data_IF_758871470064
#
_entry.id   IF_758871470064
#
_cell.length_a   1.000
_cell.length_b   1.000
_cell.length_c   1.000
_cell.angle_alpha   90.00
_cell.angle_beta   90.00
_cell.angle_gamma   90.00
#
_symmetry.space_group_name_H-M   'P 1'
#
loop_
_entity.id
_entity.type
_entity.pdbx_description
1 polymer ?
#
# COMPACT_ATOMS: atom_id res chain seq x y z
N UNK A 1 -7.08 10.33 -0.21
CA UNK A 1 -6.64 11.00 0.90
C UNK A 1 -7.97 11.55 2.01
N UNK A 2 -8.30 11.52 3.35
CA UNK A 2 -9.00 11.98 4.07
C UNK A 2 -8.79 12.56 5.39
N UNK A 3 -9.67 13.37 6.04
CA UNK A 3 -9.53 14.44 7.12
C UNK A 3 -9.55 13.33 8.43
N UNK A 4 -10.13 12.10 7.87
CA UNK A 4 -10.47 11.50 9.33
C UNK A 4 -9.52 9.84 8.83
N UNK A 5 -9.20 9.37 9.47
CA UNK A 5 -8.37 7.59 9.70
C UNK A 5 -9.64 6.97 10.26
N UNK A 6 -10.44 6.52 9.64
CA UNK A 6 -11.97 5.82 9.40
C UNK A 6 -12.13 4.59 8.88
N UNK A 7 -12.85 3.77 9.18
CA UNK A 7 -13.00 2.52 8.20
C UNK A 7 -13.03 3.01 6.81
N UNK A 8 -13.98 4.22 6.77
CA UNK A 8 -13.84 4.13 5.53
C UNK A 8 -13.08 4.44 4.53
N UNK A 9 -11.52 5.44 4.91
CA UNK A 9 -10.55 5.29 4.26
C UNK A 9 -9.89 4.10 4.00
N UNK A 10 -9.97 2.99 4.84
CA UNK A 10 -9.35 1.73 4.27
C UNK A 10 -9.93 1.09 3.51
N UNK A 11 -11.77 1.41 3.56
CA UNK A 11 -12.45 0.71 2.54
C UNK A 11 -11.91 1.45 1.04
N UNK A 12 -11.97 2.67 0.89
CA UNK A 12 -11.71 3.35 -0.29
C UNK A 12 -10.23 3.09 -0.44
N UNK A 13 -9.32 3.02 -0.18
CA UNK A 13 -8.05 2.55 -0.42
C UNK A 13 -7.69 1.21 -0.85
N UNK A 14 -8.40 -0.09 -0.01
CA UNK A 14 -8.36 -1.49 -0.85
C UNK A 14 -9.07 -1.48 -1.33
N UNK A 15 -10.32 -1.26 -1.81
CA UNK A 15 -11.22 -0.98 -3.59
C UNK A 15 -10.13 -0.03 -4.45
N UNK A 16 -9.80 0.66 -4.48
CA UNK A 16 -8.92 1.59 -5.13
C UNK A 16 -7.73 0.54 -5.74
N UNK A 17 -7.17 0.32 -4.77
CA UNK A 17 -6.01 -0.91 -5.43
C UNK A 17 -6.45 -2.28 -5.48
N UNK A 18 -7.24 -2.71 -5.18
CA UNK A 18 -7.78 -4.02 -5.94
C UNK A 18 -8.59 -3.41 -7.44
N UNK A 19 -9.05 -2.42 -7.92
CA UNK A 19 -9.33 -1.89 -9.30
C UNK A 19 -8.00 -1.78 -10.00
N UNK A 20 -7.13 -1.70 -9.44
CA UNK A 20 -6.09 -1.38 -10.64
C UNK A 20 -5.09 -2.60 -10.55
N UNK A 21 -5.19 -3.59 -9.76
CA UNK A 21 -4.47 -4.79 -10.18
C UNK A 21 -5.41 -5.48 -11.10
N UNK A 22 -6.67 -5.09 -11.95
CA UNK A 22 -7.26 -5.69 -12.58
C UNK A 22 -8.21 -6.88 -12.19
N UNK A 23 -8.17 -6.56 -10.93
CA UNK A 23 -9.42 -7.70 -10.01
C UNK A 23 -8.71 -8.74 -9.76
N UNK A 24 -7.53 -8.81 -9.02
CA UNK A 24 -6.91 -10.25 -9.01
C UNK A 24 -7.14 -10.73 -8.09
N UNK A 25 -7.23 -12.23 -8.19
CA UNK A 25 -8.00 -13.04 -7.32
C UNK A 25 -6.82 -13.73 -6.08
N UNK A 26 -7.44 -14.26 -5.01
CA UNK A 26 -6.42 -14.78 -3.88
C UNK A 26 -5.41 -13.88 -3.29
N UNK A 27 -5.87 -12.55 -3.58
CA UNK A 27 -4.92 -11.73 -3.07
C UNK A 27 -4.49 -12.02 -1.66
N UNK A 28 -3.32 -11.88 -0.47
CA UNK A 28 -2.93 -11.83 0.53
C UNK A 28 -3.07 -10.57 0.70
N UNK A 29 -4.35 -9.94 1.89
CA UNK A 29 -3.87 -7.93 2.02
C UNK A 29 -3.71 -8.66 3.82
N UNK A 30 -2.51 -8.08 4.08
CA UNK A 30 -1.48 -7.95 5.39
C UNK A 30 -1.77 -6.68 5.79
N UNK A 31 -2.39 -6.22 7.03
CA UNK A 31 -2.60 -5.32 7.82
C UNK A 31 -1.69 -5.04 9.05
N UNK A 32 -1.83 -4.36 10.17
CA UNK A 32 -1.85 -4.22 11.47
C UNK A 32 -2.71 -4.41 12.04
N UNK A 33 -2.95 -4.79 13.45
CA UNK A 33 -4.27 -4.59 14.10
C UNK A 33 -5.42 -3.22 14.49
N UNK A 34 -4.52 -2.41 13.76
CA UNK A 34 -5.17 -1.02 13.95
C UNK A 34 -7.33 -1.41 13.63
N UNK A 35 -7.97 -0.76 14.44
CA UNK A 35 -9.53 -0.95 14.76
C UNK A 35 -10.36 -1.39 13.35
N UNK A 36 -9.87 -0.19 12.15
CA UNK A 36 -10.27 0.34 10.79
C UNK A 36 -10.37 -1.22 10.30
N UNK A 37 -9.51 -2.14 10.85
CA UNK A 37 -9.10 -3.64 9.70
C UNK A 37 -9.59 -4.72 10.11
N UNK A 38 -9.92 -4.48 11.75
CA UNK A 38 -10.72 -5.42 12.47
C UNK A 38 -11.89 -5.43 12.62
N UNK A 39 -13.03 -4.22 12.00
CA UNK A 39 -13.89 -3.73 11.14
C UNK A 39 -14.91 -4.81 10.85
N UNK A 40 -16.23 -5.11 10.70
CA UNK A 40 -16.74 -6.16 10.13
C UNK A 40 -17.05 -6.16 8.52
N UNK A 41 -17.01 -4.03 8.68
CA UNK A 41 -17.46 -3.82 6.82
C UNK A 41 -16.23 -4.44 6.61
N UNK A 42 -14.63 -4.03 6.83
CA UNK A 42 -13.39 -4.46 6.24
C UNK A 42 -13.44 -6.07 5.87
N UNK A 43 -13.89 -6.54 6.56
CA UNK A 43 -13.33 -8.11 6.67
C UNK A 43 -14.93 -8.77 5.64
N UNK A 44 -15.92 -8.03 5.81
CA UNK A 44 -17.44 -8.09 4.23
C UNK A 44 -16.44 -7.97 3.15
N UNK A 45 -15.90 -6.66 3.25
CA UNK A 45 -15.08 -5.92 1.94
C UNK A 45 -14.35 -7.16 1.31
N UNK A 46 -13.20 -7.70 2.12
CA UNK A 46 -12.41 -8.35 1.46
C UNK A 46 -12.57 -9.59 1.04
N UNK A 47 -13.64 -10.06 1.71
CA UNK A 47 -14.01 -11.27 0.94
C UNK A 47 -15.28 -11.11 -0.30
N UNK A 48 -16.10 -10.12 -0.52
CA UNK A 48 -16.55 -9.59 -1.51
C UNK A 48 -15.58 -10.06 -2.38
N UNK A 49 -14.65 -9.08 -2.21
CA UNK A 49 -13.30 -9.22 -3.72
C UNK A 49 -12.51 -10.35 -3.75
N UNK A 50 -13.13 -11.37 -2.66
CA UNK A 50 -11.76 -12.74 -2.99
C UNK A 50 -10.45 -12.36 -2.17
N UNK A 51 -10.13 -11.51 -1.26
CA UNK A 51 -8.97 -11.35 -0.49
C UNK A 51 -9.30 -11.83 0.59
N UNK A 52 -7.78 -12.44 1.12
CA UNK A 52 -7.66 -13.35 2.56
C UNK A 52 -6.94 -12.44 3.24
N UNK A 53 -7.48 -12.11 4.49
CA UNK A 53 -6.87 -11.02 5.15
C UNK A 53 -5.75 -11.75 6.05
N UNK A 54 -4.69 -11.34 6.62
CA UNK A 54 -3.69 -11.67 7.35
C UNK A 54 -3.37 -9.91 8.00
N UNK A 55 -2.65 -10.20 9.83
CA UNK A 55 -3.02 -9.56 10.47
C UNK A 55 -1.36 -10.05 11.06
N UNK A 56 -1.21 -8.83 11.43
CA UNK A 56 0.22 -9.18 12.20
C UNK A 56 0.24 -9.33 13.81
N UNK A 57 0.99 -9.66 14.19
CA UNK A 57 0.98 -11.26 15.53
C UNK A 57 0.80 -10.10 16.70
N UNK A 58 -0.02 -10.29 18.02
CA UNK A 58 0.08 -9.19 18.86
C UNK A 58 1.35 -8.83 19.64
N UNK A 59 1.94 -7.72 19.84
CA UNK A 59 2.91 -7.14 20.11
C UNK A 59 4.61 -7.41 19.20
N UNK A 60 4.01 -7.80 17.53
CA UNK A 60 5.01 -8.66 16.64
C UNK A 60 5.45 -6.78 15.97
N UNK A 61 6.47 -6.07 15.46
CA UNK A 61 6.27 -5.47 14.70
C UNK A 61 7.53 -5.65 13.89
N UNK A 62 7.69 -6.43 13.09
CA UNK A 62 8.66 -7.22 12.64
C UNK A 62 7.55 -7.72 11.40
N UNK A 63 6.38 -8.07 11.70
CA UNK A 63 5.02 -8.62 10.63
C UNK A 63 5.10 -7.37 10.02
N UNK A 64 5.55 -5.57 10.54
CA UNK A 64 4.81 -4.94 9.44
C UNK A 64 6.18 -4.04 8.98
N UNK A 65 7.50 -4.92 8.99
CA UNK A 65 8.82 -4.14 8.94
C UNK A 65 8.64 -3.78 6.97
N UNK A 66 8.43 -4.37 6.16
CA UNK A 66 8.41 -4.42 4.65
C UNK A 66 7.24 -2.66 4.80
N UNK A 67 6.19 -3.14 5.18
CA UNK A 67 5.45 -1.43 5.11
C UNK A 67 5.90 -0.40 6.01
N UNK A 68 6.75 -0.14 6.93
CA UNK A 68 7.38 0.63 7.50
C UNK A 68 8.54 1.36 6.97
N UNK A 69 9.40 0.17 6.09
CA UNK A 69 10.40 0.48 5.09
C UNK A 69 9.90 1.73 4.14
N UNK A 70 8.98 0.79 3.34
CA UNK A 70 8.39 1.77 2.18
C UNK A 70 7.91 3.35 2.68
N UNK A 71 7.10 2.96 3.59
CA UNK A 71 6.69 4.67 4.33
C UNK A 71 8.15 5.74 4.75
N UNK A 72 9.14 4.94 5.17
CA UNK A 72 10.58 5.71 5.81
C UNK A 72 11.09 6.10 4.06
N UNK A 73 11.10 5.35 3.46
CA UNK A 73 11.55 5.78 1.93
C UNK A 73 11.06 6.67 1.53
N UNK A 74 9.39 6.65 1.46
CA UNK A 74 8.48 7.93 0.79
C UNK A 74 8.79 9.25 1.45
N UNK A 75 9.00 9.28 3.00
CA UNK A 75 8.85 10.44 3.91
C UNK A 75 10.64 11.13 3.49
N UNK A 76 11.58 10.17 3.49
CA UNK A 76 13.24 10.23 3.16
C UNK A 76 13.07 11.34 1.49
N UNK A 77 12.51 10.48 0.56
CA UNK A 77 12.62 11.00 -0.96
C UNK A 77 12.17 11.77 -1.33
N UNK A 78 10.59 11.82 -0.68
CA UNK A 78 9.67 12.78 -1.20
C UNK A 78 8.99 13.67 0.00
N UNK A 79 8.04 13.33 1.22
CA UNK A 79 7.77 13.97 2.11
C UNK A 79 8.68 15.14 2.67
N UNK A 80 9.83 14.59 3.11
CA UNK A 80 10.99 15.75 3.92
C UNK A 80 11.40 16.59 2.59
N UNK A 81 11.07 16.45 1.31
CA UNK A 81 12.14 17.42 0.96
C UNK A 81 11.28 18.39 -0.15
N UNK A 82 9.92 18.03 -0.09
CA UNK A 82 8.72 18.92 -0.89
C UNK A 82 7.88 19.67 0.17
N UNK A 83 7.36 20.81 -0.05
CA UNK A 83 6.31 21.43 0.31
C UNK A 83 5.07 21.62 -0.55
N UNK A 84 4.39 21.30 -0.05
CA UNK A 84 2.77 20.67 -0.92
C UNK A 84 1.65 22.07 -0.43
N UNK A 85 1.54 22.98 -1.57
CA UNK A 85 0.71 24.24 -1.31
C UNK A 85 -0.77 23.79 -1.07
N UNK A 86 -1.05 22.40 -1.15
CA UNK A 86 -2.57 22.22 -0.82
C UNK A 86 -2.99 20.18 -1.09
N UNK A 87 -3.59 19.89 -0.90
CA UNK A 87 -4.21 18.38 -1.24
C UNK A 87 -3.76 17.64 -2.58
N UNK A 88 -3.85 18.57 -3.54
CA UNK A 88 -4.35 18.24 -4.83
C UNK A 88 -2.86 17.74 -5.45
N UNK A 89 -2.01 18.76 -4.99
CA UNK A 89 -0.47 18.97 -4.82
C UNK A 89 -0.21 18.17 -4.45
N UNK A 90 -0.15 16.96 -3.53
CA UNK A 90 -0.02 16.46 -2.51
C UNK A 90 0.28 14.71 -2.96
N UNK A 91 -1.02 14.78 -3.67
CA UNK A 91 -2.36 13.80 -4.87
C UNK A 91 -1.41 13.44 -5.83
N UNK A 92 -1.01 14.40 -6.24
CA UNK A 92 0.05 14.14 -7.30
C UNK A 92 1.11 14.25 -7.26
N UNK A 93 1.72 14.28 -6.66
CA UNK A 93 3.51 14.22 -6.38
C UNK A 93 3.54 12.81 -5.69
N UNK A 94 2.46 12.25 -4.48
CA UNK A 94 2.61 10.70 -4.43
C UNK A 94 2.07 9.70 -5.67
N UNK A 95 0.93 10.34 -6.64
CA UNK A 95 0.99 9.47 -7.33
C UNK A 95 2.25 9.39 -8.38
N UNK A 96 2.71 10.36 -8.69
CA UNK A 96 3.93 10.41 -9.46
C UNK A 96 5.15 9.66 -8.88
N UNK A 97 5.39 9.72 -7.68
CA UNK A 97 6.79 8.91 -7.16
C UNK A 97 6.24 7.82 -6.82
N UNK A 98 4.82 7.30 -6.31
CA UNK A 98 4.38 5.58 -5.91
C UNK A 98 4.51 4.98 -7.57
N UNK A 99 3.75 5.43 -8.24
CA UNK A 99 3.37 4.68 -9.83
C UNK A 99 4.45 4.60 -10.56
N UNK A 100 5.11 6.10 -10.74
CA UNK A 100 6.08 6.32 -12.15
C UNK A 100 7.30 6.09 -11.59
N UNK A 101 8.16 6.28 -10.21
CA UNK A 101 9.20 6.04 -10.12
C UNK A 101 9.59 4.82 -9.17
N UNK A 102 8.84 4.95 -8.05
CA UNK A 102 8.74 3.62 -7.02
C UNK A 102 8.71 2.37 -7.70
N UNK A 103 6.99 2.27 -8.09
CA UNK A 103 6.97 1.15 -8.56
C UNK A 103 7.54 0.22 -10.07
N UNK A 104 8.06 1.54 -10.77
CA UNK A 104 8.53 1.41 -12.21
C UNK A 104 9.89 1.55 -12.61
N UNK A 105 10.66 2.57 -11.54
CA UNK A 105 11.71 3.26 -11.98
C UNK A 105 12.79 2.77 -10.81
N UNK A 106 12.45 2.64 -9.70
CA UNK A 106 13.10 2.68 -8.22
C UNK A 106 13.85 1.33 -8.05
N UNK A 107 15.06 0.96 -8.11
CA UNK A 107 15.85 -0.09 -7.86
C UNK A 107 15.57 -0.78 -6.11
N UNK A 108 15.55 -1.86 -5.98
CA UNK A 108 15.80 -3.00 -4.58
C UNK A 108 16.12 -3.59 -4.35
N UNK A 109 17.36 -3.64 -3.28
CA UNK A 109 17.82 -4.84 -3.22
C UNK A 109 17.26 -5.90 -2.89
N UNK A 110 16.36 -5.80 -1.86
CA UNK A 110 16.10 -6.96 -1.62
C UNK A 110 15.17 -7.83 -2.60
N UNK A 111 14.94 -7.14 -4.12
CA UNK A 111 14.48 -7.83 -4.76
C UNK A 111 15.19 -8.24 -6.02
N UNK A 112 16.51 -8.02 -5.67
CA UNK A 112 17.22 -8.21 -6.99
C UNK A 112 18.10 -6.97 -7.75
N UNK A 113 17.78 -5.86 -7.35
CA UNK A 113 18.56 -4.80 -7.66
C UNK A 113 17.17 -4.35 -8.62
N UNK A 114 15.73 -5.00 -8.64
CA UNK A 114 15.09 -4.85 -9.72
C UNK A 114 13.95 -3.39 -9.14
N UNK A 115 13.53 -3.12 -10.15
CA UNK A 115 11.97 -2.61 -9.81
C UNK A 115 10.85 -3.28 -9.22
N UNK A 116 9.77 -2.90 -8.66
CA UNK A 116 8.45 -3.44 -7.82
C UNK A 116 8.17 -4.22 -9.06
N UNK A 117 7.48 -3.37 -10.15
CA UNK A 117 6.67 -3.88 -11.89
C UNK A 117 7.76 -5.08 -12.39
N UNK A 118 8.87 -4.40 -12.77
CA UNK A 118 9.86 -5.53 -12.94
C UNK A 118 9.89 -6.99 -12.64
N UNK A 119 10.09 -7.06 -11.07
CA UNK A 119 10.25 -8.37 -10.70
C UNK A 119 8.66 -9.09 -10.24
N UNK A 120 7.14 -8.16 -10.30
CA UNK A 120 6.37 -9.12 -10.40
C UNK A 120 5.85 -9.77 -11.87
N UNK A 121 6.38 -8.77 -12.90
CA UNK A 121 6.23 -9.84 -14.02
C UNK A 121 7.32 -10.56 -14.33
N UNK A 122 8.36 -10.80 -13.82
CA UNK A 122 9.02 -12.18 -13.84
C UNK A 122 8.15 -13.02 -13.23
N UNK A 123 7.53 -12.95 -12.37
CA UNK A 123 6.85 -13.85 -11.53
C UNK A 123 5.86 -14.44 -12.19
N UNK A 124 5.13 -13.85 -12.93
CA UNK A 124 4.09 -13.90 -13.82
C UNK A 124 4.46 -14.82 -15.20
N UNK A 125 5.67 -14.75 -15.20
CA UNK A 125 5.96 -15.57 -16.73
C UNK A 125 6.36 -17.05 -16.16
#
# INVERSE_FOLDING_TARGET
MSDRIDTQLVLDAINMAYRQRAQASKVLVHSDRGVQYASAAYRANLKAIGATPSMSRKGNCYDNAAMESFWSTLKLELVYRTSFTNRRAAKSALFDYIEVFYNRSRSHTSIGYLSPSTFESKLTQ
#
